data_IF_857331890920
#
_entry.id   IF_857331890920
#
_cell.length_a   1.000
_cell.length_b   1.000
_cell.length_c   1.000
_cell.angle_alpha   90.00
_cell.angle_beta   90.00
_cell.angle_gamma   90.00
#
_symmetry.space_group_name_H-M   'P 1'
#
loop_
_entity.id
_entity.type
_entity.pdbx_description
1 polymer ?
#
# COMPACT_ATOMS: atom_id res chain seq x y z
N UNK A 1 -51.47 32.19 -77.83
CA UNK A 1 -50.54 31.58 -78.25
C UNK A 1 -48.95 31.78 -77.45
N UNK A 2 -48.14 30.56 -76.87
CA UNK A 2 -46.79 30.54 -76.45
C UNK A 2 -46.64 31.08 -74.88
N UNK A 3 -46.59 30.77 -73.89
CA UNK A 3 -45.59 29.65 -73.18
C UNK A 3 -44.98 30.68 -72.68
N UNK A 4 -44.79 30.52 -70.82
CA UNK A 4 -44.40 31.04 -69.51
C UNK A 4 -42.79 30.80 -69.67
N UNK A 5 -42.17 31.58 -68.79
CA UNK A 5 -41.38 31.17 -67.74
C UNK A 5 -40.98 32.23 -66.77
N UNK A 6 -41.02 31.70 -65.92
CA UNK A 6 -40.48 31.92 -64.08
C UNK A 6 -38.87 33.05 -64.20
N UNK A 7 -39.52 33.71 -63.60
CA UNK A 7 -37.78 34.35 -62.74
C UNK A 7 -37.56 33.67 -61.41
N UNK A 8 -36.71 32.66 -61.25
CA UNK A 8 -36.17 32.79 -59.80
C UNK A 8 -35.12 33.36 -59.32
N UNK A 9 -35.71 33.89 -58.29
CA UNK A 9 -34.60 35.08 -57.84
C UNK A 9 -33.71 33.73 -57.05
N UNK A 10 -32.38 33.80 -57.24
CA UNK A 10 -31.47 32.75 -56.42
C UNK A 10 -30.95 33.63 -55.21
N UNK A 11 -31.55 32.88 -54.16
CA UNK A 11 -30.33 33.52 -52.43
C UNK A 11 -29.89 32.58 -52.76
N UNK A 12 -28.45 32.80 -52.77
CA UNK A 12 -27.07 31.78 -52.23
C UNK A 12 -26.56 31.40 -50.97
N UNK A 13 -27.00 30.91 -50.50
CA UNK A 13 -27.14 30.42 -48.64
C UNK A 13 -25.67 30.10 -49.18
N UNK A 14 -24.64 30.37 -48.30
CA UNK A 14 -22.97 29.63 -48.44
C UNK A 14 -23.26 28.86 -47.23
N UNK A 15 -22.85 27.50 -47.74
CA UNK A 15 -23.31 26.35 -46.54
C UNK A 15 -21.23 26.94 -46.11
N UNK A 16 -21.62 27.44 -45.23
CA UNK A 16 -20.38 27.07 -44.37
C UNK A 16 -20.22 25.96 -43.62
N UNK A 17 -18.99 25.18 -44.16
CA UNK A 17 -18.88 23.94 -43.85
C UNK A 17 -18.22 23.62 -42.46
N UNK A 18 -18.77 23.55 -40.90
CA UNK A 18 -18.17 23.29 -40.04
C UNK A 18 -17.63 22.65 -39.92
N UNK A 19 -16.29 22.39 -40.36
CA UNK A 19 -15.42 21.08 -40.26
C UNK A 19 -14.89 20.90 -38.59
N UNK A 20 -15.81 19.96 -38.08
CA UNK A 20 -15.66 19.70 -36.61
C UNK A 20 -14.20 18.99 -36.24
N UNK A 21 -13.06 19.80 -35.93
CA UNK A 21 -12.36 19.18 -35.49
C UNK A 21 -12.47 18.15 -34.27
N UNK A 22 -12.76 17.14 -34.95
CA UNK A 22 -12.67 15.86 -33.79
C UNK A 22 -11.40 16.22 -32.87
N UNK A 23 -10.93 17.28 -31.78
CA UNK A 23 -10.09 17.17 -30.54
C UNK A 23 -10.48 15.25 -29.84
N UNK A 24 -9.38 15.18 -31.09
CA UNK A 24 -9.20 13.49 -29.90
C UNK A 24 -9.16 13.81 -28.13
N UNK A 25 -10.01 13.84 -27.76
CA UNK A 25 -9.64 13.85 -26.09
C UNK A 25 -8.86 12.18 -25.91
N UNK A 26 -7.48 13.03 -25.79
CA UNK A 26 -5.91 11.43 -26.03
C UNK A 26 -6.27 10.97 -24.23
N UNK A 27 -7.44 9.77 -24.57
CA UNK A 27 -7.47 8.73 -23.37
C UNK A 27 -6.39 8.58 -23.04
N UNK A 28 -5.93 9.43 -21.36
CA UNK A 28 -4.96 9.04 -20.66
C UNK A 28 -5.36 7.41 -20.40
N UNK A 29 -4.59 6.50 -20.84
CA UNK A 29 -4.31 5.62 -20.42
C UNK A 29 -3.60 5.52 -19.10
N UNK A 30 -4.52 4.50 -18.03
CA UNK A 30 -4.17 4.68 -16.95
C UNK A 30 -3.02 4.09 -16.76
N UNK A 31 -1.85 4.33 -15.76
CA UNK A 31 -0.70 4.67 -16.14
C UNK A 31 -0.51 3.46 -14.78
N UNK A 32 -0.62 1.96 -14.88
CA UNK A 32 -0.12 1.42 -14.30
C UNK A 32 0.97 1.40 -13.25
N UNK A 33 1.25 1.40 -11.51
CA UNK A 33 2.11 1.63 -11.05
C UNK A 33 2.36 0.88 -10.08
N UNK A 34 3.47 0.71 -9.34
CA UNK A 34 4.03 -0.22 -8.45
C UNK A 34 3.33 0.64 -7.23
N UNK A 35 2.88 0.16 -6.02
CA UNK A 35 2.68 0.87 -4.36
C UNK A 35 3.91 0.00 -3.94
N UNK A 36 4.73 0.78 -3.44
CA UNK A 36 6.03 0.31 -2.65
C UNK A 36 5.65 0.51 -1.24
N UNK A 37 5.85 -0.55 -0.19
CA UNK A 37 5.84 -0.60 1.03
C UNK A 37 7.31 0.23 1.31
N UNK A 38 7.01 0.83 2.72
CA UNK A 38 8.61 1.49 3.97
C UNK A 38 8.11 1.35 4.98
N UNK A 39 8.77 0.92 5.91
CA UNK A 39 9.16 0.51 7.58
C UNK A 39 9.61 1.84 8.07
N UNK A 40 9.36 2.43 8.81
CA UNK A 40 9.37 3.21 10.24
C UNK A 40 10.38 2.64 10.97
N UNK A 41 11.30 2.24 11.70
CA UNK A 41 11.63 1.34 12.46
C UNK A 41 11.57 2.59 13.77
N UNK A 42 10.81 4.07 13.84
CA UNK A 42 10.75 4.28 15.30
C UNK A 42 9.36 4.54 15.77
N UNK A 43 8.50 5.05 14.34
CA UNK A 43 7.20 5.02 14.62
C UNK A 43 6.57 3.79 14.43
N UNK A 44 7.38 2.62 13.95
CA UNK A 44 6.83 0.81 13.71
C UNK A 44 5.71 1.60 12.41
N UNK A 45 5.39 2.49 12.05
CA UNK A 45 4.74 2.49 10.75
C UNK A 45 5.27 1.57 9.61
N UNK A 46 4.47 1.23 8.78
CA UNK A 46 4.32 1.35 7.37
C UNK A 46 3.45 2.31 6.32
N UNK A 47 4.20 2.68 5.21
CA UNK A 47 3.86 3.95 4.41
C UNK A 47 4.15 3.10 3.23
N UNK A 48 2.54 3.28 2.56
CA UNK A 48 2.83 2.90 1.31
C UNK A 48 2.34 3.78 0.30
N UNK A 49 3.22 3.91 -1.00
CA UNK A 49 3.52 4.68 -1.80
C UNK A 49 3.42 4.30 -3.27
N UNK A 50 2.38 5.80 -4.10
CA UNK A 50 2.88 4.91 -5.67
C UNK A 50 4.00 5.75 -6.25
N UNK A 51 4.26 6.48 -5.66
CA UNK A 51 5.71 8.00 -5.86
C UNK A 51 6.70 6.74 -5.60
N UNK A 52 7.67 6.59 -6.67
CA UNK A 52 8.68 6.16 -6.26
C UNK A 52 9.52 7.53 -6.15
N UNK A 53 9.72 8.76 -6.02
CA UNK A 53 10.44 9.35 -5.77
C UNK A 53 10.18 9.38 -3.93
N UNK A 54 9.22 9.13 -3.13
CA UNK A 54 8.89 8.87 -1.84
C UNK A 54 9.72 7.95 -1.59
N UNK A 55 9.60 7.35 -2.22
CA UNK A 55 10.26 5.45 -2.16
C UNK A 55 12.09 5.19 -1.92
N UNK A 56 12.43 6.13 -2.84
CA UNK A 56 13.79 6.11 -3.14
C UNK A 56 14.05 7.83 -2.29
N UNK A 57 13.53 8.76 -1.88
CA UNK A 57 14.00 9.54 -0.91
C UNK A 57 13.63 9.75 0.64
N UNK A 58 12.77 9.22 1.20
CA UNK A 58 12.63 8.56 2.75
C UNK A 58 14.05 8.44 3.42
N UNK A 59 14.66 7.29 3.13
CA UNK A 59 15.96 6.70 3.21
C UNK A 59 16.72 7.70 3.95
N UNK A 60 16.88 8.85 3.14
CA UNK A 60 18.19 9.27 2.50
C UNK A 60 17.72 10.79 3.26
N UNK A 61 16.51 11.26 3.81
CA UNK A 61 16.10 12.04 4.79
C UNK A 61 15.93 11.96 6.30
N UNK A 62 15.81 10.77 6.65
CA UNK A 62 15.60 10.03 7.89
C UNK A 62 15.97 8.45 7.58
N UNK A 63 17.44 7.68 8.21
CA UNK A 63 17.75 6.93 8.45
C UNK A 63 16.57 5.48 9.37
N UNK A 64 15.66 5.66 9.43
CA UNK A 64 14.38 5.45 10.71
C UNK A 64 13.48 4.41 9.03
N UNK A 65 13.84 5.47 7.93
CA UNK A 65 12.81 4.75 6.82
C UNK A 65 13.62 3.69 6.01
N UNK A 66 13.35 2.35 6.31
CA UNK A 66 13.65 1.26 5.55
C UNK A 66 12.60 0.62 4.29
N UNK A 67 13.22 0.38 3.01
CA UNK A 67 12.56 0.19 1.68
C UNK A 67 12.30 -0.90 2.26
N UNK A 68 11.07 -1.97 1.45
CA UNK A 68 10.50 -3.43 1.95
C UNK A 68 10.15 -3.75 0.47
N UNK A 69 9.65 -2.94 -0.63
CA UNK A 69 10.11 -3.32 -2.03
C UNK A 69 8.54 -2.78 -2.29
N UNK A 70 7.96 -3.63 -3.48
CA UNK A 70 6.78 -3.58 -4.21
C UNK A 70 5.94 -4.40 -3.63
N UNK A 71 4.48 -3.65 -2.61
CA UNK A 71 3.48 -4.54 -2.20
C UNK A 71 2.80 -5.08 -3.30
N UNK A 72 2.44 -4.00 -4.23
CA UNK A 72 1.16 -4.46 -4.89
C UNK A 72 1.29 -3.12 -6.65
N UNK A 73 0.16 -3.93 -7.60
CA UNK A 73 0.41 -2.51 -8.74
C UNK A 73 -0.65 -1.98 -8.32
N UNK A 74 -1.11 -0.74 -8.74
CA UNK A 74 -2.53 0.10 -8.84
C UNK A 74 -2.52 0.81 -10.09
N UNK A 75 -3.64 1.45 -10.44
CA UNK A 75 -2.97 2.54 -11.17
C UNK A 75 -3.19 4.00 -10.32
N UNK A 76 -2.24 5.19 -11.26
CA UNK A 76 -2.63 6.58 -10.61
C UNK A 76 -3.49 7.70 -11.17
N UNK A 77 -3.92 7.12 -11.86
CA UNK A 77 -5.18 7.84 -12.70
C UNK A 77 -6.93 7.33 -12.63
N UNK A 78 -7.54 8.02 -12.41
CA UNK A 78 -9.13 7.69 -12.04
C UNK A 78 -9.52 6.84 -13.55
N UNK A 79 -9.76 5.99 -13.46
CA UNK A 79 -10.54 4.65 -13.92
C UNK A 79 -12.25 5.21 -13.87
N UNK A 80 -12.60 4.33 -15.15
CA UNK A 80 -14.45 4.24 -15.11
C UNK A 80 -14.31 2.89 -13.89
N UNK A 81 -13.79 1.66 -13.59
CA UNK A 81 -13.49 0.55 -13.42
C UNK A 81 -12.79 0.82 -11.86
N UNK A 82 -12.57 1.60 -11.65
CA UNK A 82 -11.43 1.78 -10.18
C UNK A 82 -12.28 2.76 -9.44
N UNK A 83 -11.79 2.77 -7.97
CA UNK A 83 -11.80 3.62 -6.83
C UNK A 83 -10.78 3.73 -5.99
N UNK A 84 -11.04 5.08 -5.62
CA UNK A 84 -9.68 5.92 -5.17
C UNK A 84 -9.66 5.10 -3.43
N UNK A 85 -8.14 5.34 -3.49
CA UNK A 85 -7.89 5.11 -1.99
C UNK A 85 -7.04 6.19 -1.47
N UNK A 86 -7.56 6.97 -0.37
CA UNK A 86 -7.11 8.22 0.09
C UNK A 86 -5.99 7.52 1.07
N UNK A 87 -5.23 8.45 1.13
CA UNK A 87 -4.63 8.55 2.64
C UNK A 87 -4.38 9.26 3.47
N UNK A 88 -4.92 9.08 4.81
CA UNK A 88 -5.13 9.72 5.66
C UNK A 88 -4.15 10.15 6.90
N UNK A 89 -3.22 11.43 7.24
CA UNK A 89 -1.90 11.38 8.42
C UNK A 89 -2.46 11.86 9.59
N UNK A 90 -1.49 11.66 10.71
CA UNK A 90 -2.14 11.84 11.70
C UNK A 90 -0.12 12.75 12.12
N UNK A 91 -0.66 13.72 12.44
CA UNK A 91 0.53 14.31 12.77
C UNK A 91 1.30 14.01 13.88
N UNK A 92 0.16 13.62 15.00
CA UNK A 92 0.75 13.24 16.41
C UNK A 92 1.30 12.00 16.69
N UNK A 93 0.67 10.96 16.32
CA UNK A 93 1.51 10.11 15.78
C UNK A 93 2.21 9.00 14.61
N UNK A 94 2.66 9.98 13.77
CA UNK A 94 3.40 10.05 12.34
C UNK A 94 2.39 8.61 11.83
N UNK A 95 1.01 8.34 11.81
CA UNK A 95 0.53 7.15 11.38
C UNK A 95 -0.16 7.52 10.59
N UNK A 96 -0.37 6.85 9.22
CA UNK A 96 -0.91 6.80 8.25
C UNK A 96 -2.18 5.23 7.67
N UNK A 97 -3.17 6.06 7.56
CA UNK A 97 -4.06 5.60 6.91
C UNK A 97 -4.68 5.39 5.68
N UNK A 98 -5.06 4.01 5.27
CA UNK A 98 -5.43 3.22 4.06
C UNK A 98 -6.85 3.16 3.69
N UNK A 99 -7.74 4.22 2.97
CA UNK A 99 -8.85 3.86 2.79
C UNK A 99 -9.76 4.15 1.59
N UNK A 100 -10.66 3.72 0.92
CA UNK A 100 -11.88 3.92 -0.01
C UNK A 100 -13.32 4.59 0.47
N UNK A 101 -13.44 4.12 1.92
CA UNK A 101 -14.42 5.01 2.19
C UNK A 101 -13.95 6.18 2.75
N UNK A 102 -14.26 7.29 1.80
CA UNK A 102 -14.91 8.73 2.01
C UNK A 102 -15.32 9.45 3.30
N UNK A 103 -16.38 8.40 4.18
CA UNK A 103 -16.90 8.71 5.60
C UNK A 103 -15.63 8.57 6.62
N UNK A 104 -14.94 7.42 6.19
CA UNK A 104 -13.67 7.07 7.40
C UNK A 104 -12.73 8.79 7.43
N UNK A 105 -12.57 8.85 6.27
CA UNK A 105 -11.24 10.23 6.00
C UNK A 105 -12.58 11.38 6.38
N UNK A 106 -13.23 11.89 6.17
CA UNK A 106 -14.32 12.82 6.65
C UNK A 106 -14.11 12.75 8.57
N UNK A 107 -14.85 11.56 8.50
CA UNK A 107 -14.42 11.52 10.58
C UNK A 107 -13.10 11.65 11.16
N UNK A 108 -12.22 10.85 10.49
CA UNK A 108 -10.78 11.36 10.78
C UNK A 108 -9.99 12.56 10.98
N UNK A 109 -10.54 13.58 9.15
CA UNK A 109 -10.03 14.80 9.72
C UNK A 109 -11.00 15.48 10.47
N UNK A 110 -12.27 15.45 10.88
CA UNK A 110 -13.04 16.27 11.38
C UNK A 110 -13.04 16.60 12.69
N UNK A 111 -12.84 15.07 13.02
CA UNK A 111 -12.97 15.08 14.63
C UNK A 111 -11.96 14.75 15.66
N UNK A 112 -10.56 13.90 14.67
CA UNK A 112 -9.67 13.48 15.38
C UNK A 112 -8.15 14.09 14.93
N UNK A 113 -7.81 14.91 14.15
CA UNK A 113 -6.95 15.72 14.02
C UNK A 113 -6.20 15.52 13.39
N UNK A 114 -6.52 14.26 12.47
CA UNK A 114 -5.69 13.49 11.32
C UNK A 114 -5.98 14.85 9.89
N UNK A 115 -4.94 14.76 9.07
CA UNK A 115 -4.90 15.48 7.79
C UNK A 115 -5.27 14.35 6.60
N UNK A 116 -6.16 14.73 5.77
CA UNK A 116 -6.28 14.19 4.27
C UNK A 116 -5.06 14.50 4.05
N UNK A 117 -3.83 13.93 3.09
CA UNK A 117 -3.10 13.68 1.84
C UNK A 117 -3.97 13.41 0.14
N UNK A 118 -5.03 13.11 0.35
CA UNK A 118 -5.89 12.79 -0.89
C UNK A 118 -5.48 11.48 -1.34
N UNK A 119 -6.22 11.61 -2.55
CA UNK A 119 -5.74 9.98 -2.95
C UNK A 119 -4.21 9.55 -3.42
N UNK A 120 -4.12 8.12 -2.83
CA UNK A 120 -2.94 7.96 -3.08
C UNK A 120 -2.36 7.13 -4.59
N UNK A 121 -3.91 6.26 -4.93
CA UNK A 121 -3.58 5.59 -5.68
C UNK A 121 -5.10 4.75 -6.26
N UNK A 122 -5.06 4.72 -7.48
CA UNK A 122 -6.48 3.76 -7.55
C UNK A 122 -6.58 2.57 -7.83
N UNK A 123 -7.19 1.49 -7.10
CA UNK A 123 -7.46 0.14 -7.05
C UNK A 123 -7.96 -0.54 -7.87
N UNK A 124 -8.97 -1.37 -8.79
CA UNK A 124 -9.07 -1.48 -9.24
C UNK A 124 -10.59 -2.11 -8.20
N UNK A 125 -12.14 -1.79 -8.88
CA UNK A 125 -13.17 -2.20 -8.18
C UNK A 125 -13.34 -3.93 -8.15
N UNK A 126 -13.16 -4.13 -9.01
CA UNK A 126 -12.77 -5.99 -8.59
C UNK A 126 -11.54 -6.50 -9.60
N UNK A 127 -10.94 -7.76 -8.85
CA UNK A 127 -9.67 -8.28 -9.50
C UNK A 127 -9.79 -9.96 -9.02
N UNK A 128 -8.86 -10.54 -9.57
CA UNK A 128 -8.45 -12.03 -8.82
C UNK A 128 -7.23 -11.66 -7.99
N UNK A 129 -6.74 -10.49 -7.68
CA UNK A 129 -5.88 -9.93 -6.48
C UNK A 129 -6.29 -8.72 -5.51
N UNK A 130 -6.47 -9.54 -4.10
CA UNK A 130 -6.60 -8.91 -3.52
C UNK A 130 -6.12 -8.53 -2.75
N UNK A 131 -5.83 -7.30 -1.89
CA UNK A 131 -4.96 -6.66 -1.35
C UNK A 131 -6.23 -6.37 0.52
N UNK A 132 -5.37 -7.32 1.82
CA UNK A 132 -5.64 -7.37 3.14
C UNK A 132 -5.71 -6.62 3.87
N UNK A 133 -6.16 -6.16 4.56
CA UNK A 133 -6.05 -5.10 5.73
C UNK A 133 -6.24 -6.15 7.38
N UNK A 134 -5.16 -6.09 8.29
CA UNK A 134 -4.89 -6.52 9.43
C UNK A 134 -5.11 -5.60 10.56
N UNK A 135 -5.69 -5.74 11.36
CA UNK A 135 -5.30 -4.69 12.58
C UNK A 135 -4.75 -5.46 14.07
N UNK A 136 -4.31 -4.60 14.50
CA UNK A 136 -3.31 -5.00 16.01
C UNK A 136 -3.85 -4.08 17.36
N UNK A 137 -4.38 -4.06 17.61
CA UNK A 137 -5.01 -2.84 18.95
C UNK A 137 -3.59 -2.95 20.41
N UNK A 138 -2.88 -4.03 20.28
CA UNK A 138 -1.86 -3.96 21.23
C UNK A 138 -0.59 -3.53 20.52
N UNK A 139 -0.65 -3.24 19.42
CA UNK A 139 0.69 -2.60 18.98
C UNK A 139 1.35 -1.00 19.24
N UNK A 140 -0.15 -0.58 19.23
CA UNK A 140 -0.06 1.02 19.80
C UNK A 140 0.01 1.82 18.55
N UNK A 141 1.70 1.99 18.06
CA UNK A 141 1.74 2.64 16.81
C UNK A 141 1.60 1.46 15.95
N UNK A 142 1.16 1.96 14.55
CA UNK A 142 1.32 0.79 13.77
C UNK A 142 0.21 -0.37 13.47
N UNK A 143 -0.40 -0.36 14.19
CA UNK A 143 -1.49 -0.92 14.62
C UNK A 143 -2.20 -1.99 13.34
N UNK A 144 -2.41 -0.95 12.18
CA UNK A 144 -2.44 -0.96 10.80
C UNK A 144 -1.81 -1.58 9.49
N UNK A 145 -2.05 -2.75 9.05
CA UNK A 145 -0.84 -3.25 8.61
C UNK A 145 -1.89 -4.05 6.96
N UNK A 146 -1.12 -3.17 5.70
CA UNK A 146 -1.70 -3.72 4.57
C UNK A 146 -0.78 -4.94 3.61
N UNK A 147 -1.45 -5.54 2.92
CA UNK A 147 -0.93 -6.43 1.71
C UNK A 147 -1.44 -7.41 1.06
N UNK A 148 -0.38 -7.22 0.16
CA UNK A 148 -0.75 -7.98 -1.18
C UNK A 148 -0.28 -9.38 -0.98
N UNK A 149 -0.06 -9.82 0.12
CA UNK A 149 0.28 -11.48 0.31
C UNK A 149 -0.64 -11.81 1.15
N UNK A 150 -1.01 -13.37 0.37
CA UNK A 150 -2.37 -14.15 1.43
C UNK A 150 -1.16 -14.42 2.56
N UNK A 151 0.02 -14.85 2.42
CA UNK A 151 0.71 -15.64 3.44
C UNK A 151 1.11 -14.77 4.62
N UNK A 152 1.48 -13.56 4.14
CA UNK A 152 1.87 -11.99 5.22
C UNK A 152 0.57 -12.01 6.02
N UNK A 153 -0.70 -12.03 5.10
CA UNK A 153 -1.73 -11.71 6.11
C UNK A 153 -1.86 -13.36 6.80
N UNK A 154 -1.72 -14.40 6.85
CA UNK A 154 -1.94 -15.42 7.24
C UNK A 154 -1.32 -15.83 8.66
N UNK A 155 -0.01 -15.37 8.58
CA UNK A 155 1.16 -14.89 9.27
C UNK A 155 0.92 -13.98 10.71
N UNK A 156 0.42 -12.60 10.27
CA UNK A 156 0.14 -11.97 10.90
C UNK A 156 -1.64 -12.57 11.78
N UNK A 157 -2.26 -12.92 11.38
CA UNK A 157 -3.72 -13.51 11.76
C UNK A 157 -3.08 -14.41 13.14
N UNK A 158 -2.07 -15.46 12.65
CA UNK A 158 -1.48 -16.47 13.69
C UNK A 158 -1.26 -16.23 14.98
N UNK A 159 -0.61 -15.04 14.41
CA UNK A 159 -0.19 -14.01 15.55
C UNK A 159 -1.01 -12.98 16.83
N UNK A 160 -2.30 -13.34 16.27
CA UNK A 160 -3.57 -12.40 17.07
C UNK A 160 -3.69 -11.23 16.65
N UNK A 161 -2.74 -10.49 15.16
CA UNK A 161 -4.04 -9.59 14.18
C UNK A 161 -5.36 -10.19 13.81
N UNK A 162 -6.33 -9.09 13.89
CA UNK A 162 -7.32 -9.14 13.67
C UNK A 162 -7.37 -9.11 11.96
N UNK A 163 -8.17 -10.18 11.52
CA UNK A 163 -8.52 -10.18 9.99
C UNK A 163 -9.31 -9.04 9.53
N UNK A 164 -8.86 -7.82 9.00
CA UNK A 164 -10.36 -6.61 8.79
C UNK A 164 -11.21 -6.90 7.34
N UNK A 165 -10.54 -7.91 6.38
CA UNK A 165 -10.95 -8.20 5.09
C UNK A 165 -10.26 -7.95 4.04
N UNK A 166 -10.34 -8.03 2.62
CA UNK A 166 -10.23 -7.57 1.55
C UNK A 166 -10.60 -5.62 1.61
N UNK A 167 -9.04 -4.74 1.79
CA UNK A 167 -9.27 -3.47 1.86
C UNK A 167 -10.00 -2.90 0.60
N UNK A 168 -9.27 -3.58 -0.53
CA UNK A 168 -9.23 -3.28 -2.31
C UNK A 168 -8.44 -4.52 -3.00
N UNK A 169 -8.55 -4.42 -3.88
CA UNK A 169 -7.57 -5.28 -5.13
C UNK A 169 -6.62 -4.52 -5.59
N UNK A 170 -5.91 -5.17 -6.19
CA UNK A 170 -4.73 -4.77 -7.21
C UNK A 170 -4.76 -4.91 -8.46
N UNK A 171 -4.26 -4.52 -9.45
CA UNK A 171 -4.12 -5.17 -10.94
C UNK A 171 -4.10 -6.52 -10.55
N UNK A 172 -5.19 -7.41 -11.67
CA UNK A 172 -4.28 -8.49 -12.17
C UNK A 172 -3.73 -8.37 -13.83
N UNK A 173 -2.91 -8.78 -13.96
CA UNK A 173 -1.55 -8.48 -15.01
C UNK A 173 -2.04 -9.26 -15.80
N UNK A 174 -2.26 -9.46 -17.32
CA UNK A 174 -2.24 -10.43 -18.59
C UNK A 174 -0.47 -10.47 -18.61
N UNK A 175 -0.18 -11.56 -18.53
CA UNK A 175 1.49 -12.13 -18.49
C UNK A 175 2.14 -10.94 -18.63
N UNK A 176 3.12 -10.65 -17.81
CA UNK A 176 4.65 -9.25 -18.05
C UNK A 176 4.91 -9.06 -17.19
N UNK A 177 4.15 -9.00 -15.88
CA UNK A 177 4.53 -7.72 -14.60
C UNK A 177 4.47 -8.91 -13.56
N UNK A 178 5.33 -9.72 -12.65
CA UNK A 178 5.22 -10.76 -11.83
C UNK A 178 4.67 -9.86 -10.64
N UNK A 179 3.56 -10.31 -10.85
CA UNK A 179 2.90 -10.32 -9.23
C UNK A 179 3.82 -11.43 -8.26
N UNK A 180 4.41 -10.95 -7.82
CA UNK A 180 5.11 -11.64 -6.42
C UNK A 180 6.78 -11.97 -6.90
N UNK A 181 7.42 -11.87 -7.74
CA UNK A 181 9.01 -12.05 -8.13
C UNK A 181 9.34 -11.76 -9.21
N UNK A 182 10.27 -10.57 -9.57
CA UNK A 182 10.92 -10.05 -10.64
C UNK A 182 12.29 -10.62 -10.01
N UNK A 183 12.92 -11.40 -10.75
CA UNK A 183 14.50 -11.44 -10.59
C UNK A 183 15.42 -10.80 -11.42
N UNK A 184 15.34 -9.61 -10.46
CA UNK A 184 16.21 -8.98 -10.16
C UNK A 184 17.40 -9.58 -8.52
N UNK A 185 18.35 -9.98 -8.60
CA UNK A 185 19.01 -10.17 -6.97
C UNK A 185 18.66 -9.08 -6.54
N UNK A 186 17.83 -9.46 -5.64
CA UNK A 186 17.01 -8.74 -4.68
C UNK A 186 18.67 -8.17 -3.92
N UNK A 187 18.63 -7.04 -3.29
CA UNK A 187 19.54 -6.80 -2.19
C UNK A 187 18.53 -7.61 -1.00
N UNK A 188 19.56 -8.93 -0.66
CA UNK A 188 19.16 -9.75 0.21
C UNK A 188 17.60 -9.52 0.90
N UNK A 189 17.12 -9.78 1.09
CA UNK A 189 15.81 -9.40 2.03
C UNK A 189 15.84 -9.87 3.37
N UNK A 190 17.37 -9.45 4.21
CA UNK A 190 17.64 -10.30 5.62
C UNK A 190 16.52 -9.69 6.78
N UNK A 191 15.73 -10.73 6.59
CA UNK A 191 14.84 -10.58 8.17
C UNK A 191 15.55 -10.42 9.62
N UNK A 192 15.03 -9.54 10.25
CA UNK A 192 15.92 -9.38 11.64
C UNK A 192 14.79 -10.02 12.47
N UNK A 193 15.86 -11.01 13.00
CA UNK A 193 15.15 -11.17 14.60
C UNK A 193 15.15 -10.31 16.20
N UNK A 194 14.38 -10.25 16.94
CA UNK A 194 14.85 -9.26 17.88
C UNK A 194 13.99 -10.09 19.23
N UNK A 195 13.98 -9.76 20.56
CA UNK A 195 14.10 -10.47 22.00
C UNK A 195 13.87 -8.68 22.61
N UNK A 196 12.83 -8.81 23.22
CA UNK A 196 12.75 -7.87 24.27
C UNK A 196 12.18 -8.01 25.86
N UNK A 197 12.89 -7.55 26.48
CA UNK A 197 12.61 -7.43 27.72
C UNK A 197 10.71 -7.28 28.42
N UNK A 198 10.88 -7.21 29.57
CA UNK A 198 9.10 -7.05 30.07
C UNK A 198 8.93 -5.70 30.03
N UNK A 199 10.07 -4.89 29.88
CA UNK A 199 9.56 -3.35 29.50
C UNK A 199 9.32 -3.08 28.10
N UNK A 200 9.75 -3.81 27.33
CA UNK A 200 9.55 -3.84 25.88
C UNK A 200 10.52 -3.30 25.39
N UNK A 201 12.12 -3.26 25.50
CA UNK A 201 12.67 -3.02 25.40
C UNK A 201 13.98 -4.19 25.00
N UNK A 202 14.07 -3.79 23.39
CA UNK A 202 15.09 -4.86 22.60
C UNK A 202 16.19 -5.36 23.66
N UNK A 203 16.45 -6.31 24.13
CA UNK A 203 17.69 -6.74 24.19
C UNK A 203 18.25 -7.61 23.44
N UNK A 204 17.87 -7.68 22.93
CA UNK A 204 18.42 -8.53 21.28
C UNK A 204 18.23 -8.49 19.91
N UNK A 205 19.04 -8.43 19.09
CA UNK A 205 18.75 -8.44 17.83
C UNK A 205 19.51 -9.03 16.56
N UNK A 206 19.62 -9.59 15.63
CA UNK A 206 20.07 -10.30 14.37
C UNK A 206 19.26 -9.85 13.51
N UNK A 207 20.16 -9.07 12.42
CA UNK A 207 19.77 -9.32 11.02
C UNK A 207 20.53 -10.51 10.18
N UNK A 208 20.60 -10.15 9.06
CA UNK A 208 21.06 -11.43 8.33
C UNK A 208 20.44 -12.77 7.59
N UNK A 209 19.08 -13.06 8.26
CA UNK A 209 18.49 -13.90 7.90
C UNK A 209 17.21 -13.50 6.45
N UNK A 210 17.57 -15.40 5.92
CA UNK A 210 17.24 -15.20 4.29
C UNK A 210 15.76 -15.06 4.72
N UNK A 211 15.29 -15.97 6.07
CA UNK A 211 13.26 -16.58 5.92
C UNK A 211 13.51 -15.40 7.42
N UNK A 212 11.83 -15.05 7.44
CA UNK A 212 11.14 -14.62 8.50
C UNK A 212 11.10 -16.13 10.14
N UNK A 213 11.20 -17.19 9.35
CA UNK A 213 11.52 -18.37 10.41
C UNK A 213 12.44 -18.45 11.02
N UNK A 214 13.72 -18.61 9.84
CA UNK A 214 14.99 -18.40 10.36
C UNK A 214 15.57 -17.17 11.53
N UNK A 215 15.13 -16.05 11.17
CA UNK A 215 15.13 -14.93 12.41
C UNK A 215 14.49 -14.82 13.32
N UNK A 216 13.01 -15.39 13.43
CA UNK A 216 12.12 -16.06 14.64
C UNK A 216 12.75 -17.12 15.38
N UNK A 217 13.33 -18.06 14.72
CA UNK A 217 13.92 -19.35 15.11
C UNK A 217 15.33 -18.51 15.87
N UNK A 218 16.08 -18.40 15.18
CA UNK A 218 17.44 -17.72 15.93
C UNK A 218 17.25 -16.71 17.22
N UNK A 219 15.98 -16.05 16.94
CA UNK A 219 15.36 -14.93 18.16
C UNK A 219 14.83 -16.34 19.49
N UNK A 220 14.26 -16.99 19.51
CA UNK A 220 13.98 -18.27 19.95
C UNK A 220 15.26 -18.96 20.69
N UNK A 221 16.09 -19.15 19.91
CA UNK A 221 17.22 -19.88 20.21
C UNK A 221 18.30 -19.13 21.36
N UNK A 222 18.25 -17.54 21.12
CA UNK A 222 18.62 -16.58 21.80
C UNK A 222 18.50 -16.72 23.33
N UNK A 223 16.84 -16.23 23.49
CA UNK A 223 15.90 -17.11 24.54
C UNK A 223 16.58 -18.03 25.26
N UNK A 224 16.40 -19.21 24.38
CA UNK A 224 16.64 -20.17 25.15
C UNK A 224 17.89 -20.91 25.46
N UNK A 225 19.00 -20.19 25.01
CA UNK A 225 20.40 -19.94 25.38
C UNK A 225 20.98 -19.04 26.56
N UNK A 226 20.09 -17.99 26.80
CA UNK A 226 20.22 -17.11 27.76
C UNK A 226 19.46 -17.16 29.07
N UNK A 227 18.37 -18.20 28.94
CA UNK A 227 17.63 -18.69 30.17
C UNK A 227 18.18 -19.50 30.86
N UNK A 228 18.78 -18.80 32.04
CA UNK A 228 18.84 -20.13 33.24
C UNK A 228 18.33 -20.61 33.94
N UNK A 229 17.90 -21.88 32.96
CA UNK A 229 16.48 -23.11 33.87
C UNK A 229 15.37 -22.57 34.48
N UNK A 230 14.82 -23.43 34.82
CA UNK A 230 13.62 -24.72 33.67
C UNK A 230 12.22 -24.59 33.17
N UNK A 231 11.45 -25.44 32.68
CA UNK A 231 10.73 -24.99 31.61
C UNK A 231 9.32 -24.88 32.63
N UNK A 232 8.95 -24.10 33.76
CA UNK A 232 7.81 -24.40 34.53
C UNK A 232 7.80 -23.12 35.30
N UNK A 233 8.05 -21.54 34.68
CA UNK A 233 8.18 -20.40 35.15
C UNK A 233 7.35 -20.12 34.46
N UNK A 234 5.94 -19.46 35.12
CA UNK A 234 4.94 -18.87 34.12
C UNK A 234 5.35 -17.25 33.05
N UNK A 235 6.56 -16.84 34.55
CA UNK A 235 6.77 -15.47 34.16
C UNK A 235 8.21 -14.65 33.20
N UNK A 236 8.68 -16.04 32.76
CA UNK A 236 9.91 -15.63 31.49
C UNK A 236 9.52 -14.33 30.77
N UNK A 237 10.56 -13.64 31.27
CA UNK A 237 10.24 -12.09 31.06
C UNK A 237 10.83 -11.47 29.64
N UNK A 238 10.70 -12.71 29.23
CA UNK A 238 11.01 -12.17 27.38
C UNK A 238 10.29 -12.32 26.28
N UNK A 239 9.86 -11.17 25.34
CA UNK A 239 9.22 -11.37 24.16
C UNK A 239 10.29 -11.60 23.06
N UNK A 240 10.03 -12.51 22.34
CA UNK A 240 10.94 -12.86 20.79
C UNK A 240 10.02 -12.89 19.31
N UNK A 241 10.42 -12.51 18.35
CA UNK A 241 9.84 -12.21 17.07
C UNK A 241 11.12 -12.04 15.87
N UNK A 242 10.18 -11.58 14.45
CA UNK A 242 10.93 -11.33 13.61
C UNK A 242 10.50 -10.15 12.66
N UNK A 243 11.14 -9.38 12.02
CA UNK A 243 10.77 -8.57 10.74
C UNK A 243 11.71 -8.17 10.14
#
# INVERSE_FOLDING_TARGET
MKITRKQIIGTAVALLTLTGLAVSAKTTEASQVNVYRLYNKVSMEHLYTASKYEYDNLPKLSSDWKREGVNFQSYNTNQSNTKAVNRVYNPRSGEHIYTQDTYEVKVLTTMNGWRSEGVAFYAPKTSSKPVYRVFNAGAGLGAHFVTGDGFEKNSLVSRGWKYEGVAWYAIAGNSGGNNGGGNTTPPTTTFTGWVKNKEGKIIWQQGGFNTLKEASQAAADWVNSNNTLPPSNPNAPWSWGAY
#
